data_IF_934145500151
#
_entry.id   IF_934145500151
#
_cell.length_a   1.000
_cell.length_b   1.000
_cell.length_c   1.000
_cell.angle_alpha   90.00
_cell.angle_beta   90.00
_cell.angle_gamma   90.00
#
_symmetry.space_group_name_H-M   'P 1'
#
loop_
_entity.id
_entity.type
_entity.pdbx_description
1 polymer ?
#
# COMPACT_ATOMS: atom_id res chain seq x y z
N UNK A 1 -14.44 6.47 -17.89
CA UNK A 1 -13.46 5.86 -16.73
C UNK A 1 -12.08 6.55 -17.43
N UNK A 2 -11.45 6.91 -15.74
CA UNK A 2 -10.30 7.41 -15.76
C UNK A 2 -8.44 6.10 -16.20
N UNK A 3 -8.09 6.46 -17.23
CA UNK A 3 -7.04 5.10 -17.40
C UNK A 3 -6.16 4.94 -16.45
N UNK A 4 -6.15 4.38 -16.40
CA UNK A 4 -4.60 3.60 -15.14
C UNK A 4 -3.67 4.09 -16.16
N UNK A 5 -2.71 4.96 -15.62
CA UNK A 5 -1.62 5.17 -16.39
C UNK A 5 -0.35 4.79 -16.22
N UNK A 6 -0.01 4.87 -14.62
CA UNK A 6 1.05 4.59 -13.74
C UNK A 6 0.88 3.18 -12.48
N UNK A 7 1.85 2.11 -13.68
CA UNK A 7 1.60 1.02 -12.38
C UNK A 7 2.92 1.34 -11.55
N UNK A 8 2.44 0.75 -10.38
CA UNK A 8 3.17 1.15 -8.99
C UNK A 8 3.85 -0.16 -8.40
N UNK A 9 4.62 -0.40 -7.76
CA UNK A 9 5.18 -1.28 -6.55
C UNK A 9 5.77 -0.87 -5.47
N UNK A 10 5.44 -1.53 -4.10
CA UNK A 10 5.70 -0.61 -3.15
C UNK A 10 6.96 -2.05 -2.65
N UNK A 11 8.20 -1.53 -2.04
CA UNK A 11 8.97 -2.22 -1.55
C UNK A 11 8.90 -2.00 0.28
N UNK A 12 8.83 -2.59 1.35
CA UNK A 12 8.48 -2.53 2.37
C UNK A 12 6.84 -2.24 2.53
N UNK A 13 6.41 -3.33 2.87
CA UNK A 13 5.12 -3.17 3.44
C UNK A 13 4.15 -3.79 4.33
N UNK A 14 5.34 -3.11 5.28
CA UNK A 14 4.84 -2.76 6.66
C UNK A 14 3.84 -1.47 7.49
N UNK A 15 4.00 -1.06 8.32
CA UNK A 15 3.27 0.20 9.13
C UNK A 15 2.56 1.49 8.16
N UNK A 16 3.57 1.67 7.45
CA UNK A 16 3.80 3.35 6.52
C UNK A 16 3.22 3.01 5.23
N UNK A 17 3.20 1.81 4.71
CA UNK A 17 2.85 1.16 3.59
C UNK A 17 1.73 0.74 3.08
N UNK A 18 0.40 0.50 5.00
CA UNK A 18 -0.37 -0.61 4.60
C UNK A 18 -1.18 0.24 6.00
N UNK A 19 -0.61 -0.10 7.52
CA UNK A 19 -1.69 -0.06 7.74
C UNK A 19 -2.16 1.14 9.37
N UNK A 20 -0.88 2.30 8.75
CA UNK A 20 -0.79 3.34 9.90
C UNK A 20 -2.19 4.38 10.22
N UNK A 21 -2.66 4.65 8.88
CA UNK A 21 -4.40 4.48 9.06
C UNK A 21 -5.24 4.11 9.80
N UNK A 22 -4.92 3.07 10.51
CA UNK A 22 -5.65 2.57 11.58
C UNK A 22 -5.67 3.44 12.93
N UNK A 23 -4.36 3.50 12.69
CA UNK A 23 -3.40 4.47 14.11
C UNK A 23 -4.13 5.53 14.32
N UNK A 24 -4.42 6.06 13.25
CA UNK A 24 -5.30 7.88 12.82
C UNK A 24 -5.67 8.20 14.03
N UNK A 25 -5.82 9.17 15.11
CA UNK A 25 -7.13 9.57 15.62
C UNK A 25 -7.30 10.96 15.07
N UNK A 26 -8.77 11.27 15.36
CA UNK A 26 -9.43 12.35 15.31
C UNK A 26 -8.48 13.86 15.77
N UNK A 27 -8.22 14.85 15.07
CA UNK A 27 -7.10 15.89 16.12
C UNK A 27 -5.65 15.67 16.17
N UNK A 28 -5.24 14.21 15.89
CA UNK A 28 -3.86 14.07 16.01
C UNK A 28 -3.12 15.17 14.89
N UNK A 29 -3.97 15.97 14.05
CA UNK A 29 -2.69 16.43 13.20
C UNK A 29 -2.36 16.23 11.74
N UNK A 30 -2.58 14.77 11.79
CA UNK A 30 -1.87 13.99 10.53
C UNK A 30 -3.33 13.92 9.47
N UNK A 31 -3.34 14.18 8.32
CA UNK A 31 -4.02 14.31 6.98
C UNK A 31 -4.24 12.37 6.58
N UNK A 32 -5.22 12.26 6.76
CA UNK A 32 -5.70 10.83 5.99
C UNK A 32 -6.37 10.73 4.25
N UNK A 33 -5.76 10.52 3.28
CA UNK A 33 -4.94 8.89 4.17
C UNK A 33 -3.94 9.34 4.40
N UNK A 34 -3.14 8.45 4.77
CA UNK A 34 -1.56 8.71 5.22
C UNK A 34 -0.80 7.54 5.08
N UNK A 35 -1.04 6.33 4.66
CA UNK A 35 -0.30 5.31 4.54
C UNK A 35 -0.23 5.56 2.36
N UNK A 36 1.08 4.63 2.23
CA UNK A 36 1.43 4.89 0.81
C UNK A 36 0.12 4.06 0.22
N UNK A 37 -0.37 2.43 0.21
CA UNK A 37 -1.16 2.33 -0.73
C UNK A 37 -2.39 2.98 -0.29
N UNK A 38 -2.79 3.28 0.67
CA UNK A 38 -4.34 4.23 0.82
C UNK A 38 -3.92 5.56 -0.50
N UNK A 39 -3.02 6.05 -0.03
CA UNK A 39 -2.66 7.37 -0.60
C UNK A 39 -2.36 7.13 -2.35
N UNK A 40 -2.14 5.76 -2.87
CA UNK A 40 -2.47 5.28 -3.93
C UNK A 40 -3.63 4.82 -4.59
N UNK A 41 -4.48 4.90 -3.71
CA UNK A 41 -5.61 4.14 -4.07
C UNK A 41 -6.41 5.29 -4.35
N UNK A 42 -5.80 6.93 -3.66
CA UNK A 42 -6.82 7.92 -3.89
C UNK A 42 -6.35 8.47 -4.97
N UNK A 43 -5.81 8.34 -5.82
CA UNK A 43 -5.11 8.70 -7.23
C UNK A 43 -5.36 7.57 -8.50
N UNK A 44 -6.78 8.09 -9.31
CA UNK A 44 -6.81 7.47 -10.19
C UNK A 44 -6.05 6.74 -11.42
N UNK A 45 -4.82 7.62 -11.25
CA UNK A 45 -4.52 7.05 -12.87
C UNK A 45 -3.15 6.51 -12.21
N UNK A 46 -3.10 6.13 -10.97
CA UNK A 46 -2.32 5.00 -10.49
C UNK A 46 -3.26 3.64 -9.88
N UNK A 47 -2.24 2.92 -10.12
CA UNK A 47 -2.85 1.43 -9.73
C UNK A 47 -1.12 0.54 -8.82
N UNK A 48 -1.67 0.61 -7.67
CA UNK A 48 -0.40 -0.83 -7.08
C UNK A 48 -0.59 -2.20 -7.73
N UNK A 49 0.48 -2.21 -8.45
CA UNK A 49 -0.23 -3.99 -8.97
C UNK A 49 1.42 -5.21 -8.69
N UNK A 50 1.78 -4.76 -7.72
CA UNK A 50 2.82 -5.52 -6.78
C UNK A 50 3.46 -4.91 -5.70
N UNK A 51 4.13 -5.77 -4.92
CA UNK A 51 5.05 -5.40 -3.56
C UNK A 51 5.71 -6.41 -3.24
N UNK A 52 6.75 -6.05 -2.44
CA UNK A 52 7.89 -6.58 -1.71
C UNK A 52 8.25 -6.51 -0.24
N UNK A 53 8.54 -7.73 0.46
CA UNK A 53 8.78 -7.02 1.72
C UNK A 53 9.69 -8.22 1.81
N UNK A 54 10.39 -8.32 2.98
CA UNK A 54 11.80 -9.91 3.29
C UNK A 54 10.76 -10.50 4.39
N UNK A 55 9.59 -10.11 5.01
CA UNK A 55 9.13 -10.68 5.85
C UNK A 55 7.30 -11.21 5.15
N UNK A 56 7.29 -12.97 4.88
CA UNK A 56 5.81 -13.14 4.85
C UNK A 56 5.53 -12.84 5.57
N UNK A 57 4.61 -12.60 6.82
CA UNK A 57 3.70 -12.07 7.26
C UNK A 57 3.62 -10.49 6.91
N UNK A 58 4.13 -9.68 6.51
CA UNK A 58 3.75 -8.52 5.97
C UNK A 58 3.46 -8.43 4.38
N UNK A 59 4.06 -9.46 3.50
CA UNK A 59 3.12 -9.48 2.12
C UNK A 59 1.91 -10.52 2.68
N UNK A 60 1.62 -11.55 3.19
CA UNK A 60 0.21 -12.09 3.25
C UNK A 60 -0.62 -10.70 4.13
N UNK A 61 -0.43 -10.12 5.63
CA UNK A 61 -1.25 -9.03 5.28
C UNK A 61 -1.37 -7.89 4.78
N UNK A 62 -0.18 -7.20 3.91
CA UNK A 62 -0.27 -6.51 2.85
C UNK A 62 -1.72 -7.10 1.72
N UNK A 63 -1.21 -8.07 1.10
CA UNK A 63 -2.20 -9.05 0.43
C UNK A 63 -3.63 -9.39 0.10
N UNK A 64 -3.65 -9.11 1.47
CA UNK A 64 -5.14 -9.73 2.32
C UNK A 64 -5.99 -8.38 2.57
N UNK A 65 -5.11 -7.40 2.82
CA UNK A 65 -6.20 -6.08 3.13
C UNK A 65 -6.63 -5.49 1.80
N UNK A 66 -5.64 -5.62 1.09
CA UNK A 66 -5.31 -4.56 -0.09
C UNK A 66 -5.79 -5.29 -1.77
N UNK A 67 -5.89 -6.64 -1.80
CA UNK A 67 -6.30 -7.18 -2.74
C UNK A 67 -4.62 -7.63 -4.08
N UNK A 68 -3.67 -7.36 -2.91
CA UNK A 68 -2.04 -7.24 -4.25
C UNK A 68 -2.19 -9.03 -4.14
N UNK A 69 -2.10 -9.61 -5.47
CA UNK A 69 -1.69 -11.17 -5.66
C UNK A 69 -0.21 -11.31 -5.70
N UNK A 70 0.60 -10.22 -6.57
CA UNK A 70 2.06 -9.84 -7.15
C UNK A 70 2.69 -9.67 -5.84
N UNK A 71 3.01 -10.38 -4.73
CA UNK A 71 4.10 -10.24 -3.82
C UNK A 71 5.24 -10.82 -3.90
N UNK A 72 6.51 -10.70 -3.51
CA UNK A 72 7.68 -10.85 -3.24
C UNK A 72 8.78 -10.51 -2.28
N UNK A 73 9.30 -11.95 -2.23
CA UNK A 73 10.28 -11.96 -0.87
C UNK A 73 11.49 -11.39 -1.28
N UNK A 74 12.15 -10.93 -2.44
CA UNK A 74 13.19 -10.12 -2.76
C UNK A 74 12.19 -9.02 -4.14
N UNK A 75 13.07 -7.66 -4.08
CA UNK A 75 12.89 -6.88 -5.06
C UNK A 75 13.07 -6.62 -6.19
N UNK A 76 14.45 -7.40 -6.57
CA UNK A 76 14.94 -7.73 -7.79
C UNK A 76 14.10 -8.97 -8.64
#
# INVERSE_FOLDING_TARGET
MARTEYRTAIIGLGRIASTIDDEIRPGSGTMLPYSHMACYRDVPAVAVVAGADPYEEQRDAFGTRWGVERLYADYR
#
